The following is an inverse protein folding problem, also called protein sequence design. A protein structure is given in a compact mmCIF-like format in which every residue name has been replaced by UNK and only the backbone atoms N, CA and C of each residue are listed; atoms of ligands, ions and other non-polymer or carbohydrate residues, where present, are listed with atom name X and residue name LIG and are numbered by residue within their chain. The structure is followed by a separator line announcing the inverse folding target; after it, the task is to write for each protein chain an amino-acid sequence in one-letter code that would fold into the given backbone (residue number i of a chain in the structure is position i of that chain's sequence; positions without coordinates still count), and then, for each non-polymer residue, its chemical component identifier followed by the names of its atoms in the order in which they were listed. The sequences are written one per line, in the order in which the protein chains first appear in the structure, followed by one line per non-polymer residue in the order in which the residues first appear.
data_IF_203445961368
#
_entry.id   IF_203445961368
#
_cell.length_a   1.000
_cell.length_b   1.000
_cell.length_c   1.000
_cell.angle_alpha   90.00
_cell.angle_beta   90.00
_cell.angle_gamma   90.00
#
_symmetry.space_group_name_H-M   'P 1'
#
loop_
_entity.id
_entity.type
_entity.pdbx_description
1 polymer ?
#
# COMPACT_ATOMS: atom_id res chain seq x y z
N UNK A 1 32.93 6.95 -14.73
CA UNK A 1 32.80 7.95 -13.70
C UNK A 1 31.67 7.11 -12.67
N UNK A 2 31.40 7.34 -11.19
CA UNK A 2 31.06 6.59 -10.37
C UNK A 2 29.95 7.83 -9.79
N UNK A 3 28.29 7.36 -10.40
CA UNK A 3 27.58 8.13 -10.07
C UNK A 3 27.31 7.87 -8.62
N UNK A 4 27.05 8.94 -8.02
CA UNK A 4 26.51 8.50 -6.29
C UNK A 4 25.00 8.75 -6.36
N UNK A 5 24.25 7.91 -5.72
CA UNK A 5 22.96 7.81 -5.41
C UNK A 5 22.41 7.60 -4.23
N UNK A 6 21.29 8.87 -3.79
CA UNK A 6 20.89 8.87 -2.13
C UNK A 6 19.43 8.81 -2.18
N UNK A 7 19.32 8.46 -1.07
CA UNK A 7 17.97 8.68 -0.58
C UNK A 7 17.41 9.73 0.13
N UNK A 8 16.63 10.58 -0.80
CA UNK A 8 16.63 12.39 -0.08
C UNK A 8 15.55 12.35 0.51
N UNK A 9 14.39 11.40 0.15
CA UNK A 9 13.07 11.65 0.87
C UNK A 9 12.05 10.18 1.28
N UNK A 10 11.67 9.81 2.63
CA UNK A 10 10.69 8.47 2.44
C UNK A 10 9.47 8.80 3.29
N UNK A 11 8.36 8.69 2.93
CA UNK A 11 7.05 8.00 2.95
C UNK A 11 6.09 7.09 3.29
N UNK A 12 5.60 6.99 4.18
CA UNK A 12 4.41 5.79 4.26
C UNK A 12 2.94 6.21 4.50
N UNK A 13 2.19 5.86 3.89
CA UNK A 13 0.53 5.80 4.41
C UNK A 13 0.13 4.07 4.62
N UNK A 14 -0.86 4.39 5.90
CA UNK A 14 -1.19 3.32 6.44
C UNK A 14 -2.67 3.54 6.38
N UNK A 15 -3.58 2.92 5.68
CA UNK A 15 -5.04 3.39 5.46
C UNK A 15 -5.58 3.55 6.96
N UNK A 16 -7.11 3.69 7.02
CA UNK A 16 -7.94 3.93 8.14
C UNK A 16 -7.46 4.00 9.17
N UNK A 17 -8.00 3.24 10.46
CA UNK A 17 -7.44 3.85 12.28
C UNK A 17 -6.89 2.65 12.56
N UNK A 18 -5.66 2.26 13.32
CA UNK A 18 -5.13 1.33 13.41
C UNK A 18 -6.33 0.41 14.45
N UNK A 19 -6.04 -1.20 13.83
CA UNK A 19 -6.93 -2.05 14.29
C UNK A 19 -6.41 -2.93 15.38
N UNK A 20 -7.28 -3.19 16.52
CA UNK A 20 -6.04 -4.22 17.27
C UNK A 20 -6.68 -5.49 17.25
N UNK A 21 -5.75 -6.50 18.28
CA UNK A 21 -5.93 -7.73 17.58
C UNK A 21 -7.08 -8.61 17.85
N UNK A 22 -8.30 -7.86 19.20
CA UNK A 22 -9.32 -8.14 19.56
C UNK A 22 -10.57 -7.56 18.26
N UNK A 23 -9.95 -6.14 17.53
CA UNK A 23 -10.93 -5.92 16.91
C UNK A 23 -10.98 -6.70 15.45
N UNK A 24 -9.75 -7.21 14.99
CA UNK A 24 -9.39 -7.99 13.49
C UNK A 24 -10.55 -8.55 12.53
N UNK A 25 -11.22 -9.69 13.51
CA UNK A 25 -11.68 -10.56 13.37
C UNK A 25 -13.75 -9.68 12.92
N UNK A 26 -13.66 -8.47 13.40
CA UNK A 26 -15.00 -7.58 13.41
C UNK A 26 -14.79 -7.05 11.82
N UNK A 27 -13.83 -6.87 11.47
CA UNK A 27 -12.61 -6.05 9.74
C UNK A 27 -13.27 -7.22 9.22
N UNK A 28 -12.44 -8.21 9.29
CA UNK A 28 -12.21 -9.64 8.05
C UNK A 28 -13.24 -10.77 8.25
N UNK A 29 -14.15 -10.39 9.02
CA UNK A 29 -14.92 -11.48 9.09
C UNK A 29 -14.97 -12.67 9.32
N UNK A 30 -15.77 -13.33 9.94
CA UNK A 30 -15.68 -15.06 10.69
C UNK A 30 -16.35 -15.88 9.61
N UNK A 31 -15.55 -16.64 9.43
CA UNK A 31 -16.02 -17.83 8.13
C UNK A 31 -16.84 -19.09 9.11
N UNK A 32 -17.60 -19.36 8.04
CA UNK A 32 -19.19 -19.74 9.02
C UNK A 32 -19.49 -19.61 10.63
N UNK A 33 -19.41 -18.28 10.59
CA UNK A 33 -19.93 -17.45 11.61
C UNK A 33 -18.68 -17.85 12.85
N UNK A 34 -17.86 -18.18 12.68
CA UNK A 34 -16.95 -18.98 14.06
C UNK A 34 -15.57 -18.32 13.98
N UNK A 35 -15.04 -18.20 14.94
CA UNK A 35 -13.88 -17.29 15.41
C UNK A 35 -12.89 -18.64 14.71
N UNK A 36 -11.60 -17.66 14.43
CA UNK A 36 -10.58 -18.61 14.42
C UNK A 36 -9.24 -19.14 15.18
N UNK A 37 -10.14 -20.52 15.25
CA UNK A 37 -8.47 -21.23 16.56
C UNK A 37 -7.35 -20.97 16.26
N UNK A 38 -6.84 -20.67 15.22
CA UNK A 38 -5.58 -20.28 14.73
C UNK A 38 -4.78 -18.97 15.46
N UNK A 39 -5.85 -17.93 15.10
CA UNK A 39 -5.58 -16.67 15.73
C UNK A 39 -4.75 -16.14 16.78
N UNK A 40 -5.16 -16.64 18.20
CA UNK A 40 -4.32 -16.60 19.42
C UNK A 40 -3.08 -16.97 19.45
N UNK A 41 -2.13 -18.82 18.82
CA UNK A 41 -1.33 -18.79 18.60
C UNK A 41 -0.32 -17.68 17.43
N UNK A 42 -1.25 -17.61 16.18
CA UNK A 42 -0.53 -16.84 15.14
C UNK A 42 0.05 -15.22 16.36
N UNK A 43 -1.07 -14.89 16.47
CA UNK A 43 -0.78 -13.73 16.87
C UNK A 43 0.73 -13.46 18.21
N UNK A 44 0.38 -14.34 19.48
CA UNK A 44 1.47 -14.81 20.13
C UNK A 44 2.83 -15.26 19.40
N UNK A 45 2.75 -15.19 18.67
CA UNK A 45 3.99 -15.73 17.65
C UNK A 45 4.66 -14.29 17.33
N UNK A 46 3.70 -13.55 16.24
CA UNK A 46 4.14 -12.89 15.60
C UNK A 46 4.51 -11.46 16.25
N UNK A 47 3.75 -11.45 17.38
CA UNK A 47 3.54 -10.34 18.50
C UNK A 47 2.77 -9.24 18.14
N UNK A 48 2.42 -8.81 16.99
CA UNK A 48 1.85 -7.54 16.15
C UNK A 48 0.36 -7.44 17.10
N UNK A 49 0.31 -6.20 17.58
CA UNK A 49 -0.72 -5.56 18.44
C UNK A 49 -1.87 -4.55 17.70
N UNK A 50 -1.12 -4.30 16.59
CA UNK A 50 -2.08 -2.98 15.48
C UNK A 50 -1.84 -3.10 14.31
N UNK A 51 -2.54 -2.82 13.24
CA UNK A 51 -2.76 -3.27 12.17
C UNK A 51 -3.72 -2.62 11.51
N UNK A 52 -3.49 -2.41 9.73
CA UNK A 52 -4.02 -1.46 8.99
C UNK A 52 -4.95 -2.77 7.98
N UNK A 53 -6.02 -1.86 7.30
CA UNK A 53 -6.78 -2.62 6.75
C UNK A 53 -7.47 -1.53 5.66
N UNK A 54 -7.27 -1.73 4.52
CA UNK A 54 -8.10 -1.29 3.20
C UNK A 54 -9.43 -1.32 2.90
N UNK A 55 -9.82 -1.88 3.98
CA UNK A 55 -11.33 -2.54 4.49
C UNK A 55 -12.06 -1.12 5.62
N UNK A 56 -13.51 -1.21 5.33
CA UNK A 56 -14.36 -0.23 6.37
C UNK A 56 -15.03 -1.40 7.52
N UNK A 57 -15.78 -0.96 8.13
CA UNK A 57 -16.65 -1.80 8.82
C UNK A 57 -17.70 -2.50 8.66
N UNK A 58 -17.78 -2.64 7.15
CA UNK A 58 -19.05 -3.21 6.66
C UNK A 58 -18.68 -4.22 5.48
N UNK A 59 -16.91 -4.02 5.59
CA UNK A 59 -16.14 -5.14 4.98
C UNK A 59 -16.15 -4.62 3.11
N UNK A 60 -16.11 -3.34 3.20
CA UNK A 60 -16.39 -2.84 1.78
C UNK A 60 -14.85 -2.02 1.62
N UNK A 61 -13.96 -2.29 0.22
CA UNK A 61 -12.73 -1.60 -0.02
C UNK A 61 -12.62 -0.56 0.33
N UNK A 62 -12.04 0.25 0.85
CA UNK A 62 -11.60 1.93 1.02
C UNK A 62 -10.61 2.40 0.22
N UNK A 63 -9.62 1.79 -0.31
CA UNK A 63 -8.15 1.95 -1.41
C UNK A 63 -8.07 0.79 -1.97
N UNK A 64 -8.24 1.01 -3.30
CA UNK A 64 -7.18 -0.10 -4.24
C UNK A 64 -5.63 0.03 -3.43
N UNK A 65 -4.66 -0.86 -4.33
CA UNK A 65 -3.73 -0.81 -3.90
C UNK A 65 -2.92 0.48 -4.61
N UNK A 66 -3.38 0.48 -5.95
CA UNK A 66 -3.11 1.76 -7.14
C UNK A 66 -2.91 3.33 -5.83
N UNK A 67 -4.36 3.17 -5.42
CA UNK A 67 -4.57 4.47 -4.29
C UNK A 67 -3.86 4.62 -2.89
N UNK A 68 -3.98 3.43 -2.42
CA UNK A 68 -2.75 3.42 -1.37
C UNK A 68 -1.46 4.17 -1.12
N UNK A 69 -0.35 3.69 -2.86
CA UNK A 69 0.53 3.88 -3.68
C UNK A 69 0.50 5.18 -4.20
N UNK A 70 0.02 5.97 -4.72
CA UNK A 70 -0.30 7.21 -5.02
C UNK A 70 -0.63 7.93 -3.70
N UNK A 71 -1.45 8.01 -2.50
CA UNK A 71 -0.83 8.84 -1.44
C UNK A 71 0.45 8.34 -0.87
N UNK A 72 1.08 7.50 -1.12
CA UNK A 72 2.32 7.86 -0.32
C UNK A 72 3.36 8.61 -1.11
N UNK A 73 3.05 8.30 -2.03
CA UNK A 73 4.13 8.44 -3.37
C UNK A 73 4.05 10.61 -2.88
N UNK A 74 2.85 11.05 -2.93
CA UNK A 74 2.14 12.27 -3.22
C UNK A 74 2.73 12.87 -1.89
N UNK A 75 3.14 12.12 -0.86
CA UNK A 75 3.51 12.95 0.43
C UNK A 75 5.32 12.97 0.32
N UNK A 76 5.65 12.14 -0.76
CA UNK A 76 7.07 12.56 -1.51
C UNK A 76 6.76 14.58 -1.89
N UNK A 77 6.77 14.84 -2.02
CA UNK A 77 6.25 16.28 -2.67
C UNK A 77 5.81 17.12 -2.13
N UNK A 78 7.25 18.13 -2.67
CA UNK A 78 7.02 18.99 -1.56
C UNK A 78 7.63 20.48 -2.72
N UNK A 79 7.50 21.80 -2.18
CA UNK A 79 8.03 23.12 -3.11
C UNK A 79 9.15 22.15 -3.99
N UNK A 80 10.25 22.00 -3.47
CA UNK A 80 11.40 21.87 -3.93
C UNK A 80 11.41 20.26 -5.19
N UNK A 81 10.60 19.38 -4.98
CA UNK A 81 10.06 18.26 -5.92
C UNK A 81 8.97 18.04 -6.04
N UNK A 82 8.34 18.57 -6.90
CA UNK A 82 6.71 18.26 -7.26
C UNK A 82 7.07 17.04 -8.43
N UNK A 83 5.65 16.83 -8.83
CA UNK A 83 5.26 15.49 -9.64
C UNK A 83 5.74 15.67 -11.08
N UNK A 84 6.00 16.83 -11.47
CA UNK A 84 6.92 17.65 -12.99
C UNK A 84 8.01 17.03 -13.04
N UNK A 85 9.07 16.25 -11.97
CA UNK A 85 10.00 16.90 -11.80
C UNK A 85 10.82 14.97 -11.55
N UNK A 86 9.69 14.15 -11.39
CA UNK A 86 9.72 12.95 -11.20
C UNK A 86 10.16 12.32 -13.18
N UNK A 87 11.21 11.31 -12.98
CA UNK A 87 11.72 10.95 -14.52
C UNK A 87 11.20 9.45 -14.99
N UNK A 88 11.22 8.75 -13.24
CA UNK A 88 10.97 7.23 -13.51
C UNK A 88 10.34 6.90 -12.26
N UNK A 89 9.29 6.30 -12.74
CA UNK A 89 8.30 5.73 -11.25
C UNK A 89 8.46 3.78 -11.48
N UNK A 90 9.10 3.22 -10.41
CA UNK A 90 8.98 2.04 -10.16
C UNK A 90 8.58 1.54 -8.76
N UNK A 91 7.44 0.80 -9.39
CA UNK A 91 6.50 0.19 -8.21
C UNK A 91 6.29 -1.23 -8.13
N UNK A 92 6.16 -1.93 -6.87
CA UNK A 92 6.66 -3.51 -6.62
C UNK A 92 5.73 -4.12 -5.32
N UNK A 93 4.80 -4.84 -5.74
CA UNK A 93 3.64 -5.04 -5.26
C UNK A 93 3.34 -7.01 -5.33
N UNK A 94 2.74 -7.80 -4.42
CA UNK A 94 2.61 -9.28 -3.89
C UNK A 94 0.94 -9.30 -4.47
N UNK A 95 0.34 -8.24 -4.68
CA UNK A 95 -0.99 -8.00 -4.50
C UNK A 95 -1.91 -6.77 -5.74
N UNK A 96 -1.38 -7.16 -6.39
CA UNK A 96 -1.80 -5.72 -7.39
C UNK A 96 -3.51 -6.18 -7.39
N UNK A 97 -4.02 -4.88 -7.64
CA UNK A 97 -5.77 -4.72 -8.00
C UNK A 97 -5.87 -5.96 -8.97
N UNK A 98 -5.35 -6.11 -10.34
CA UNK A 98 -5.86 -6.96 -11.90
C UNK A 98 -3.90 -7.38 -12.17
N UNK A 99 -4.24 -8.20 -13.04
CA UNK A 99 -2.89 -8.71 -13.26
C UNK A 99 -2.45 -8.53 -14.92
N UNK A 100 -2.87 -7.63 -15.54
CA UNK A 100 -2.68 -6.59 -16.33
C UNK A 100 -4.04 -5.37 -16.55
N UNK A 101 -3.72 -3.92 -16.81
CA UNK A 101 -2.28 -3.61 -16.91
C UNK A 101 -1.35 -3.60 -15.65
N UNK A 102 0.31 -3.23 -15.69
CA UNK A 102 0.80 -3.86 -14.69
C UNK A 102 0.74 -2.16 -12.84
N UNK A 103 1.29 -2.82 -12.34
CA UNK A 103 0.65 -1.96 -10.78
C UNK A 103 1.36 -0.26 -11.23
N UNK A 104 2.36 -0.21 -11.78
CA UNK A 104 3.58 0.94 -11.85
C UNK A 104 2.27 1.89 -12.77
N UNK A 105 1.81 1.20 -13.90
CA UNK A 105 1.27 1.84 -14.63
C UNK A 105 -0.23 2.10 -14.11
N UNK A 106 -1.04 1.40 -13.51
CA UNK A 106 -2.15 1.67 -12.53
C UNK A 106 -1.73 3.46 -11.35
N UNK A 107 -0.55 3.26 -11.17
CA UNK A 107 -0.52 4.17 -10.15
C UNK A 107 -0.11 5.13 -10.55
N UNK A 108 1.15 5.62 -11.66
CA UNK A 108 0.54 6.24 -12.73
C UNK A 108 0.02 6.73 -13.63
N UNK A 109 -1.09 6.04 -13.49
CA UNK A 109 -2.66 6.76 -14.10
C UNK A 109 -3.35 7.79 -13.23
N UNK A 110 -3.25 6.38 -11.83
CA UNK A 110 -3.59 7.51 -10.71
C UNK A 110 -3.35 8.68 -9.84
N UNK A 111 -2.11 9.24 -9.94
CA UNK A 111 -1.61 10.56 -9.81
C UNK A 111 -1.21 11.67 -11.16
N UNK A 112 -2.08 11.26 -12.15
CA UNK A 112 -2.61 12.20 -13.13
C UNK A 112 -0.79 12.60 -14.19
N UNK A 113 0.03 12.30 -13.22
CA UNK A 113 1.08 12.92 -13.79
C UNK A 113 1.41 13.27 -15.51
N UNK A 114 2.50 13.35 -16.23
CA UNK A 114 3.06 13.57 -17.69
C UNK A 114 3.63 12.43 -17.93
N UNK A 115 4.01 12.06 -18.81
CA UNK A 115 4.89 11.16 -19.64
C UNK A 115 6.22 11.03 -18.65
N UNK A 116 6.34 9.67 -17.94
CA UNK A 116 7.37 9.10 -17.50
C UNK A 116 7.95 8.01 -18.09
N UNK A 117 8.86 7.23 -17.25
CA UNK A 117 9.08 5.77 -17.47
C UNK A 117 8.84 5.14 -16.60
N UNK A 118 7.95 4.17 -16.51
CA UNK A 118 7.62 3.06 -15.73
C UNK A 118 8.27 1.86 -15.75
N UNK A 119 8.44 1.37 -14.38
CA UNK A 119 8.79 -0.21 -13.95
C UNK A 119 7.64 -0.71 -13.01
N UNK A 120 7.34 -2.04 -13.60
CA UNK A 120 6.86 -3.20 -12.45
C UNK A 120 7.67 -3.81 -11.98
N UNK A 121 7.82 -4.31 -10.66
CA UNK A 121 8.90 -5.37 -10.13
C UNK A 121 7.60 -6.52 -9.70
N UNK A 122 7.30 -7.58 -9.74
CA UNK A 122 6.56 -8.52 -8.76
C UNK A 122 7.82 -9.77 -8.68
N UNK A 123 7.29 -9.56 -6.90
CA UNK A 123 8.19 -10.77 -6.68
C UNK A 123 7.03 -12.15 -6.16
#
# INVERSE_FOLDING_TARGET
MNRSVYITRLASFLPNEPISNDQMESILGLINGQPSKAKPLILRNNQIKKRYYALDKDGQTTHTNAELTKVAITKLFDSDFDLSKLEILSCGTTTPDQLLPAHAAMVHGELGGHAIEINSTTG
#
